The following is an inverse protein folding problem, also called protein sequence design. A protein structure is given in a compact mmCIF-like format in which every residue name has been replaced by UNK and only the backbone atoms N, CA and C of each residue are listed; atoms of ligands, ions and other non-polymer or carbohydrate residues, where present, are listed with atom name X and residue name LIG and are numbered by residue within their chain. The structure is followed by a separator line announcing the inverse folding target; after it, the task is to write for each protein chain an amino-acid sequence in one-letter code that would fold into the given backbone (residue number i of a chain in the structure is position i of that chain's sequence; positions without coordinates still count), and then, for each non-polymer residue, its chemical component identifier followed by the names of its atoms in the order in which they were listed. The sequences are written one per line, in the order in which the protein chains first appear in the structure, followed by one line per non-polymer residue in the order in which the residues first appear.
data_IF_615022392477
#
_entry.id   IF_615022392477
#
_cell.length_a   1.000
_cell.length_b   1.000
_cell.length_c   1.000
_cell.angle_alpha   90.00
_cell.angle_beta   90.00
_cell.angle_gamma   90.00
#
_symmetry.space_group_name_H-M   'P 1'
#
loop_
_entity.id
_entity.type
_entity.pdbx_description
1 polymer ?
#
# COMPACT_ATOMS: atom_id res chain seq x y z
N UNK A 1 -26.18 17.42 -1.44
CA UNK A 1 -24.41 18.37 -1.18
C UNK A 1 -23.66 17.43 -1.85
N UNK A 2 -23.26 17.74 -3.17
CA UNK A 2 -22.13 16.36 -3.67
C UNK A 2 -20.81 16.93 -2.60
N UNK A 3 -20.22 15.89 -1.72
CA UNK A 3 -19.25 15.83 -1.45
C UNK A 3 -17.73 15.84 -2.39
N UNK A 4 -17.39 17.27 -2.33
CA UNK A 4 -16.55 17.29 -2.82
C UNK A 4 -15.15 16.47 -2.74
N UNK A 5 -14.81 15.53 -3.36
CA UNK A 5 -13.60 14.55 -3.34
C UNK A 5 -12.52 15.82 -3.34
N UNK A 6 -11.64 16.18 -2.07
CA UNK A 6 -10.12 16.34 -2.37
C UNK A 6 -9.48 15.69 -3.37
N UNK A 7 -9.15 16.62 -4.11
CA UNK A 7 -8.34 16.09 -5.56
C UNK A 7 -6.72 15.31 -5.20
N UNK A 8 -6.49 15.60 -3.30
CA UNK A 8 -4.90 14.87 -3.54
C UNK A 8 -5.51 13.51 -2.32
N UNK A 9 -6.97 12.86 -2.40
CA UNK A 9 -7.19 11.91 -1.59
C UNK A 9 -7.34 11.46 -3.38
N UNK A 10 -7.87 11.11 -4.24
CA UNK A 10 -8.37 10.93 -5.64
C UNK A 10 -6.56 10.49 -6.21
N UNK A 11 -5.60 11.73 -6.18
CA UNK A 11 -4.62 11.23 -6.66
C UNK A 11 -3.76 10.22 -5.55
N UNK A 12 -3.51 10.49 -4.40
CA UNK A 12 -3.33 9.28 -3.76
C UNK A 12 -3.57 8.18 -4.01
N UNK A 13 -5.09 7.65 -3.96
CA UNK A 13 -5.75 6.43 -4.31
C UNK A 13 -5.23 5.77 -5.42
N UNK A 14 -5.10 6.47 -6.89
CA UNK A 14 -4.52 6.38 -7.79
C UNK A 14 -3.58 5.53 -7.95
N UNK A 15 -2.57 6.72 -7.50
CA UNK A 15 -1.13 6.39 -7.47
C UNK A 15 -0.98 4.83 -6.54
N UNK A 16 -1.83 4.76 -5.79
CA UNK A 16 -1.62 3.35 -4.49
C UNK A 16 -2.21 2.31 -5.93
N UNK A 17 -3.33 2.00 -6.50
CA UNK A 17 -3.39 1.49 -7.46
C UNK A 17 -2.12 1.53 -9.03
N UNK A 18 -1.87 2.63 -9.33
CA UNK A 18 -0.83 2.27 -10.76
C UNK A 18 0.36 1.90 -9.93
N UNK A 19 0.74 2.05 -8.64
CA UNK A 19 2.02 1.11 -8.08
C UNK A 19 2.01 -0.22 -7.72
N UNK A 20 0.38 -0.50 -7.31
CA UNK A 20 -0.40 -1.79 -7.14
C UNK A 20 0.11 -2.90 -8.49
N UNK A 21 -0.51 -1.90 -9.51
CA UNK A 21 -0.45 -2.38 -10.94
C UNK A 21 0.95 -2.53 -11.39
N UNK A 22 1.83 -1.56 -11.29
CA UNK A 22 2.95 -1.52 -11.71
C UNK A 22 3.72 -3.46 -10.64
N UNK A 23 3.22 -3.39 -9.54
CA UNK A 23 4.08 -3.85 -8.83
C UNK A 23 4.22 -5.53 -9.06
N UNK A 24 2.64 -5.67 -9.87
CA UNK A 24 1.90 -7.16 -10.08
C UNK A 24 2.69 -7.39 -11.22
N UNK A 25 2.65 -6.54 -12.56
CA UNK A 25 3.04 -6.78 -13.58
C UNK A 25 4.65 -6.83 -13.62
N UNK A 26 5.43 -6.26 -12.97
CA UNK A 26 7.26 -6.41 -12.58
C UNK A 26 7.16 -7.69 -11.63
N UNK A 27 6.43 -8.62 -10.67
CA UNK A 27 6.13 -9.85 -9.59
C UNK A 27 5.92 -10.78 -11.27
N UNK A 28 4.72 -10.48 -12.01
CA UNK A 28 4.24 -11.18 -13.02
C UNK A 28 5.60 -11.99 -14.62
N UNK A 29 6.35 -10.51 -14.51
CA UNK A 29 7.47 -10.31 -15.51
C UNK A 29 8.84 -11.42 -15.15
N UNK A 30 8.90 -11.21 -13.60
CA UNK A 30 9.84 -11.78 -12.69
C UNK A 30 9.90 -12.91 -12.58
N UNK A 31 8.49 -13.98 -12.67
CA UNK A 31 8.30 -15.19 -12.32
C UNK A 31 8.62 -16.07 -13.09
N UNK A 32 9.87 -16.71 -12.98
CA UNK A 32 10.38 -17.69 -13.78
C UNK A 32 11.79 -16.86 -14.20
N UNK A 33 11.86 -16.03 -14.23
CA UNK A 33 13.41 -15.64 -13.96
C UNK A 33 14.40 -16.06 -12.80
N UNK A 34 15.55 -17.20 -13.57
CA UNK A 34 16.12 -18.12 -12.48
C UNK A 34 17.25 -16.20 -11.89
N UNK A 35 17.29 -15.41 -12.18
CA UNK A 35 18.34 -14.32 -11.53
C UNK A 35 17.40 -13.62 -11.00
N UNK A 36 16.34 -13.52 -10.48
CA UNK A 36 15.36 -13.47 -9.37
C UNK A 36 15.05 -14.64 -8.17
N UNK A 37 14.80 -15.57 -8.69
CA UNK A 37 15.05 -17.06 -8.03
C UNK A 37 16.30 -16.95 -7.22
N UNK A 38 17.59 -16.83 -7.37
CA UNK A 38 18.42 -17.00 -7.05
C UNK A 38 18.95 -15.27 -6.04
N UNK A 39 18.26 -14.56 -6.35
CA UNK A 39 17.97 -13.00 -5.26
C UNK A 39 17.31 -13.46 -4.11
N UNK A 40 16.24 -14.25 -4.60
CA UNK A 40 15.07 -14.59 -3.57
C UNK A 40 15.44 -15.62 -2.63
N UNK A 41 16.57 -16.37 -3.03
CA UNK A 41 16.81 -17.39 -2.05
C UNK A 41 18.17 -16.30 -1.31
N UNK A 42 18.80 -15.45 -1.43
CA UNK A 42 19.91 -14.86 -0.31
C UNK A 42 18.84 -13.87 0.76
N UNK A 43 17.26 -14.36 0.76
CA UNK A 43 16.44 -13.35 1.57
C UNK A 43 16.36 -14.56 2.67
N UNK A 44 16.19 -14.06 3.91
CA UNK A 44 16.48 -14.89 5.35
C UNK A 44 14.84 -15.45 5.18
N UNK A 45 14.02 -15.22 4.52
CA UNK A 45 12.23 -16.02 4.29
C UNK A 45 12.40 -17.22 3.40
N UNK A 46 11.52 -17.78 3.39
CA UNK A 46 11.25 -19.05 2.62
C UNK A 46 10.40 -17.99 1.26
N UNK A 47 10.29 -18.87 0.21
CA UNK A 47 10.54 -18.11 -0.94
C UNK A 47 8.58 -18.24 -0.83
N UNK A 48 8.32 -18.89 -0.51
CA UNK A 48 6.80 -19.11 -0.25
C UNK A 48 6.33 -18.06 0.28
N UNK A 49 7.21 -17.98 1.43
CA UNK A 49 6.38 -17.13 2.47
C UNK A 49 6.57 -15.20 1.88
N UNK A 50 7.90 -15.26 1.00
CA UNK A 50 7.69 -14.19 -0.05
C UNK A 50 6.58 -13.56 -0.86
N UNK A 51 6.22 -14.53 -1.59
CA UNK A 51 5.54 -14.68 -2.73
C UNK A 51 3.81 -14.49 -1.79
N UNK A 52 3.49 -15.01 -0.67
CA UNK A 52 2.27 -14.79 0.00
C UNK A 52 2.06 -13.20 0.81
N UNK A 53 3.43 -12.76 1.35
CA UNK A 53 3.66 -11.84 1.61
C UNK A 53 3.29 -10.56 0.66
N UNK A 54 3.97 -10.54 -1.02
CA UNK A 54 4.28 -9.78 -1.53
C UNK A 54 2.38 -9.90 -2.65
N UNK A 55 2.40 -11.25 -3.24
CA UNK A 55 0.96 -11.18 -3.76
C UNK A 55 -0.80 -11.30 -2.49
N UNK A 56 -0.51 -11.31 -1.13
CA UNK A 56 -1.11 -10.83 -0.18
C UNK A 56 -0.92 -9.12 0.12
N UNK A 57 -0.23 -8.73 -0.15
CA UNK A 57 -0.06 -6.86 0.29
C UNK A 57 -0.70 -6.32 -1.03
N UNK A 58 0.17 -7.00 -2.35
CA UNK A 58 -0.99 -6.26 -3.58
C UNK A 58 -2.43 -6.36 -2.96
N UNK A 59 -2.84 -7.29 -3.10
CA UNK A 59 -4.24 -7.71 -2.66
C UNK A 59 -4.78 -6.64 -2.31
N UNK A 60 -3.94 -6.49 -0.82
CA UNK A 60 -4.54 -6.23 0.27
C UNK A 60 -4.32 -3.89 0.09
N UNK A 61 -3.44 -3.93 -0.67
CA UNK A 61 -3.09 -2.24 -1.10
C UNK A 61 -4.38 -2.19 -2.09
N UNK A 62 -4.43 -2.70 -3.18
CA UNK A 62 -6.17 -2.63 -4.09
C UNK A 62 -7.13 -2.38 -3.35
N UNK A 63 -7.77 -3.23 -1.94
CA UNK A 63 -8.88 -3.19 -1.81
C UNK A 63 -8.79 -1.60 -0.41
N UNK A 64 -7.68 -1.34 -0.29
CA UNK A 64 -7.42 -0.22 0.56
C UNK A 64 -7.38 0.94 -0.33
N UNK A 65 -6.98 1.09 -1.85
CA UNK A 65 -7.05 1.83 -2.67
C UNK A 65 -8.59 2.10 -3.29
N UNK A 66 -9.71 0.85 -3.21
CA UNK A 66 -10.70 0.98 -3.58
C UNK A 66 -12.00 1.81 -2.53
N UNK A 67 -10.96 1.07 -0.82
CA UNK A 67 -12.10 1.56 0.11
C UNK A 67 -11.66 3.13 0.26
N UNK A 68 -10.70 3.85 -0.15
CA UNK A 68 -10.17 4.84 -0.11
C UNK A 68 -10.91 5.75 -1.50
N UNK A 69 -11.33 5.33 -2.34
CA UNK A 69 -11.87 5.90 -3.05
C UNK A 69 -13.08 6.15 -3.12
N UNK A 70 -14.07 5.16 -2.31
CA UNK A 70 -15.54 4.98 -2.43
C UNK A 70 -15.88 6.06 -0.53
N UNK A 71 -14.40 6.49 -0.11
CA UNK A 71 -14.60 7.12 1.13
C UNK A 71 -15.02 6.51 2.32
N UNK A 72 -14.15 5.27 2.52
CA UNK A 72 -14.43 4.46 3.56
C UNK A 72 -13.53 4.64 4.83
N UNK A 73 -13.52 4.89 5.78
CA UNK A 73 -12.75 5.75 6.91
C UNK A 73 -12.26 4.33 7.31
N UNK A 74 -12.66 3.08 7.37
CA UNK A 74 -11.47 2.20 7.17
C UNK A 74 -10.68 2.05 6.41
N UNK A 75 -10.60 2.24 5.38
CA UNK A 75 -9.57 2.43 4.13
C UNK A 75 -7.93 2.90 4.23
N UNK A 76 -8.31 3.96 5.08
CA UNK A 76 -7.16 4.68 5.51
C UNK A 76 -6.65 4.04 6.84
N UNK A 77 -7.35 3.44 7.84
CA UNK A 77 -6.62 2.63 9.17
C UNK A 77 -5.73 0.98 8.51
N UNK A 78 -7.01 0.74 7.49
CA UNK A 78 -5.96 -0.55 6.93
C UNK A 78 -4.76 -0.58 6.36
N UNK A 79 -4.86 0.91 5.63
CA UNK A 79 -3.40 1.21 4.66
C UNK A 79 -2.56 1.44 5.80
N UNK A 80 -2.61 2.33 6.91
CA UNK A 80 -1.65 2.72 7.84
C UNK A 80 -1.48 1.53 8.70
N UNK A 81 -1.71 0.31 9.00
CA UNK A 81 -1.37 -1.03 9.53
C UNK A 81 -0.84 -1.38 8.54
N UNK A 82 -1.12 -1.61 7.35
CA UNK A 82 -0.98 -3.02 6.84
C UNK A 82 0.57 -2.01 5.89
N UNK A 83 0.82 -1.01 5.86
CA UNK A 83 2.44 -0.32 5.14
C UNK A 83 3.02 -0.08 6.32
N UNK A 84 2.52 -0.09 7.80
CA UNK A 84 3.60 0.08 8.71
C UNK A 84 3.98 -1.99 9.01
N UNK A 85 3.45 -2.89 8.82
CA UNK A 85 3.54 -4.32 9.26
C UNK A 85 4.50 -4.52 7.95
N UNK A 86 4.50 -3.94 6.81
CA UNK A 86 5.20 -3.97 5.55
C UNK A 86 7.01 -3.44 5.44
N UNK A 87 6.49 -2.46 6.13
CA UNK A 87 7.63 -1.44 6.62
C UNK A 87 8.42 -2.13 7.80
N UNK A 88 7.88 -2.87 8.88
CA UNK A 88 8.65 -3.40 10.08
C UNK A 88 8.99 -4.86 9.13
N UNK A 89 8.39 -5.49 8.21
CA UNK A 89 9.30 -6.91 8.15
C UNK A 89 10.05 -6.32 6.87
N UNK A 90 10.07 -5.82 6.18
CA UNK A 90 11.34 -5.07 5.19
C UNK A 90 12.67 -4.44 5.70
N UNK A 91 12.28 -3.96 7.41
CA UNK A 91 13.10 -3.56 7.98
C UNK A 91 14.21 -4.97 8.69
N UNK A 92 13.37 -5.81 9.27
CA UNK A 92 13.95 -6.79 9.59
C UNK A 92 14.67 -8.08 8.63
N UNK A 93 13.46 -8.47 7.20
CA UNK A 93 13.94 -9.16 5.96
C UNK A 93 15.18 -8.46 4.99
N UNK A 94 15.17 -7.46 4.96
CA UNK A 94 16.06 -6.69 3.68
C UNK A 94 17.41 -6.46 4.22
N UNK A 95 18.28 -7.46 3.49
CA UNK A 95 19.64 -6.78 3.83
C UNK A 95 20.14 -5.46 2.98
N UNK A 96 19.05 -4.59 1.97
CA UNK A 96 19.60 -3.32 1.60
C UNK A 96 18.34 -2.27 2.15
N UNK A 97 18.51 -1.92 3.68
CA UNK A 97 17.75 -1.14 4.56
C UNK A 97 17.87 0.14 3.36
N UNK A 98 18.78 0.45 2.70
CA UNK A 98 19.05 2.00 2.06
C UNK A 98 17.38 1.69 1.05
N UNK A 99 17.33 0.34 0.51
CA UNK A 99 15.97 0.89 -0.57
C UNK A 99 14.73 0.80 0.44
N UNK A 100 14.27 0.64 1.16
CA UNK A 100 13.30 1.41 1.87
C UNK A 100 13.14 2.26 2.51
N UNK A 101 14.05 3.22 2.51
CA UNK A 101 13.89 4.78 2.72
C UNK A 101 13.27 5.51 1.99
N UNK A 102 13.10 5.18 0.37
CA UNK A 102 12.09 5.68 -1.05
C UNK A 102 10.97 5.49 -0.28
N UNK A 103 10.77 3.98 -0.46
CA UNK A 103 9.55 3.79 0.48
C UNK A 103 8.24 4.39 1.48
N UNK A 104 9.83 4.32 2.41
CA UNK A 104 8.54 4.45 3.72
C UNK A 104 8.69 5.85 3.84
N UNK A 105 9.18 7.23 2.82
CA UNK A 105 8.98 8.51 2.54
C UNK A 105 7.55 9.04 1.68
N UNK A 106 7.37 7.86 0.72
CA UNK A 106 5.88 7.84 -0.14
C UNK A 106 4.92 7.12 0.80
N UNK A 107 4.94 6.13 1.38
CA UNK A 107 4.04 6.03 2.69
C UNK A 107 3.63 6.82 3.53
N UNK A 108 4.73 7.52 4.20
CA UNK A 108 4.75 8.77 5.12
C UNK A 108 4.01 9.71 4.33
N UNK A 109 4.28 10.38 3.36
CA UNK A 109 3.63 11.16 1.93
C UNK A 109 2.13 10.99 2.02
N UNK A 110 1.58 9.39 1.96
CA UNK A 110 0.14 9.35 1.17
C UNK A 110 -0.79 8.94 2.85
N UNK A 111 0.08 8.24 3.65
CA UNK A 111 -0.39 8.90 4.98
C UNK A 111 -0.84 10.11 5.54
N UNK A 112 0.27 11.14 5.78
CA UNK A 112 -0.01 12.51 5.74
C UNK A 112 -1.25 12.93 4.62
N UNK A 113 -1.14 12.68 3.45
CA UNK A 113 -2.47 13.19 2.24
C UNK A 113 -3.82 12.59 2.75
N UNK A 114 -4.01 11.59 3.51
CA UNK A 114 -4.81 10.32 3.70
C UNK A 114 -5.46 11.07 5.02
N UNK A 115 -4.37 11.42 6.22
CA UNK A 115 -4.98 11.86 7.39
C UNK A 115 -5.39 13.45 7.80
N UNK A 116 -4.48 14.00 6.65
CA UNK A 116 -4.93 15.76 6.25
C UNK A 116 -6.41 16.26 6.57
N UNK A 117 -6.75 17.20 7.78
CA UNK A 117 -8.16 17.68 8.23
C UNK A 117 -9.07 17.61 6.44
N UNK A 118 -8.66 18.12 5.50
CA UNK A 118 -9.53 17.85 4.03
C UNK A 118 -10.34 16.61 3.70
N UNK A 119 -9.18 15.41 3.95
CA UNK A 119 -9.64 14.28 4.08
C UNK A 119 -10.80 13.69 4.66
N UNK A 120 -10.08 14.35 6.22
CA UNK A 120 -11.01 13.83 7.47
C UNK A 120 -12.68 14.41 7.40
N UNK A 121 -12.72 15.10 6.84
CA UNK A 121 -14.54 15.54 6.75
C UNK A 121 -15.15 15.26 5.17
N UNK A 122 -14.57 14.25 4.12
CA UNK A 122 -14.28 13.42 3.28
C UNK A 122 -14.76 12.14 3.56
N UNK A 123 -14.36 11.66 4.96
CA UNK A 123 -14.09 10.24 5.42
C UNK A 123 -15.21 10.61 7.01
N UNK A 124 -15.49 11.74 7.49
CA UNK A 124 -16.31 11.87 8.63
C UNK A 124 -17.76 11.94 7.70
N UNK A 125 -18.39 12.15 6.53
CA UNK A 125 -19.33 12.15 6.11
C UNK A 125 -20.09 10.63 6.30
N UNK A 126 -18.78 9.55 5.94
CA UNK A 126 -19.47 8.32 5.99
C UNK A 126 -19.64 7.11 7.59
N UNK A 127 -19.13 7.67 8.50
CA UNK A 127 -18.76 7.48 9.67
C UNK A 127 -20.19 7.87 10.25
N UNK A 128 -20.84 9.54 9.73
CA UNK A 128 -21.68 9.77 10.20
C UNK A 128 -23.54 8.92 9.94
N UNK A 129 -23.31 8.34 8.48
CA UNK A 129 -24.14 7.56 7.73
C UNK A 129 -24.39 5.73 8.48
N UNK A 130 -23.30 5.18 9.18
CA UNK A 130 -23.70 4.46 10.04
C UNK A 130 -23.76 4.38 11.41
N UNK A 131 -24.35 5.54 12.19
CA UNK A 131 -25.05 5.85 12.93
C UNK A 131 -26.53 6.36 13.00
#
# INVERSE_FOLDING_TARGET
MQSIRPRSVTIAAWFLLISAALALAMSVASHGNPETAALMEQSALPISVQYVLSYGGLGLQIVCAFAILKGLAWGRLLYALWGGIGLLVGLFTSPIKLALIPGAVIFAVIVFLLFRSAANIYFAKDARASV
#
